data_IF_007336805353
#
_entry.id   IF_007336805353
#
_cell.length_a   1.000
_cell.length_b   1.000
_cell.length_c   1.000
_cell.angle_alpha   90.00
_cell.angle_beta   90.00
_cell.angle_gamma   90.00
#
_symmetry.space_group_name_H-M   'P 1'
#
loop_
_entity.id
_entity.type
_entity.pdbx_description
1 polymer ?
#
# COMPACT_ATOMS: atom_id res chain seq x y z
N UNK A 1 -21.70 22.75 34.99
CA UNK A 1 -21.21 21.95 33.37
C UNK A 1 -22.34 21.52 32.89
N UNK A 2 -22.81 21.91 31.56
CA UNK A 2 -23.48 21.06 30.68
C UNK A 2 -22.72 20.18 30.38
N UNK A 3 -23.41 19.09 29.69
CA UNK A 3 -22.69 18.22 28.49
C UNK A 3 -21.41 18.65 27.53
N UNK A 4 -21.85 19.46 26.94
CA UNK A 4 -20.95 20.36 26.17
C UNK A 4 -19.97 21.56 26.57
N UNK A 5 -19.85 22.01 27.72
CA UNK A 5 -19.00 22.22 28.58
C UNK A 5 -17.94 21.15 28.76
N UNK A 6 -18.47 20.24 29.33
CA UNK A 6 -17.83 19.13 29.85
C UNK A 6 -16.85 18.53 29.01
N UNK A 7 -17.38 18.23 27.94
CA UNK A 7 -16.69 17.82 26.15
C UNK A 7 -15.81 18.16 26.06
N UNK A 8 -15.74 19.74 25.76
CA UNK A 8 -14.60 20.74 25.79
C UNK A 8 -13.35 20.75 26.29
N UNK A 9 -13.91 20.65 27.77
CA UNK A 9 -13.10 20.52 28.29
C UNK A 9 -12.20 19.10 28.45
N UNK A 10 -12.93 17.64 28.32
CA UNK A 10 -12.36 16.75 28.23
C UNK A 10 -11.25 16.95 26.92
N UNK A 11 -12.44 17.47 25.70
CA UNK A 11 -11.34 17.69 24.59
C UNK A 11 -9.96 18.55 25.06
N UNK A 12 -9.91 19.56 25.30
CA UNK A 12 -9.33 20.10 26.04
C UNK A 12 -7.86 19.63 26.65
N UNK A 13 -8.30 18.86 27.98
CA UNK A 13 -7.05 17.92 28.36
C UNK A 13 -6.41 16.54 28.00
N UNK A 14 -7.36 16.44 26.75
CA UNK A 14 -6.57 15.07 25.89
C UNK A 14 -6.08 15.67 25.04
N UNK A 15 -6.03 16.89 24.54
CA UNK A 15 -5.17 17.41 23.60
C UNK A 15 -3.93 18.13 24.10
N UNK A 16 -4.12 18.52 25.78
CA UNK A 16 -2.91 18.76 26.34
C UNK A 16 -1.96 17.69 27.21
N UNK A 17 -2.38 16.36 26.60
CA UNK A 17 -1.85 15.22 27.20
C UNK A 17 -2.37 14.63 28.95
N UNK A 18 -2.99 15.50 29.38
CA UNK A 18 -3.76 15.06 30.83
C UNK A 18 -4.51 14.15 30.29
N UNK A 19 -4.66 12.65 29.95
CA UNK A 19 -5.18 11.40 29.40
C UNK A 19 -5.98 11.03 30.77
N UNK A 20 -5.80 11.05 31.47
CA UNK A 20 -5.75 10.92 33.08
C UNK A 20 -7.32 11.87 33.41
N UNK A 21 -6.97 12.83 33.50
CA UNK A 21 -7.82 14.13 33.30
C UNK A 21 -9.34 14.08 32.04
N UNK A 22 -8.67 13.71 30.80
CA UNK A 22 -10.01 13.99 30.03
C UNK A 22 -10.97 12.42 30.45
N UNK A 23 -9.89 11.19 30.23
CA UNK A 23 -10.53 10.17 30.60
C UNK A 23 -12.15 10.04 31.51
N UNK A 24 -11.31 10.89 32.66
CA UNK A 24 -12.31 11.23 34.27
C UNK A 24 -13.14 12.06 33.65
N UNK A 25 -13.39 12.89 32.92
CA UNK A 25 -14.39 14.08 32.09
C UNK A 25 -15.34 12.99 31.38
N UNK A 26 -15.10 12.38 30.25
CA UNK A 26 -15.58 11.60 29.77
C UNK A 26 -16.57 10.62 30.52
N UNK A 27 -16.02 10.12 31.82
CA UNK A 27 -16.89 8.84 32.24
C UNK A 27 -17.87 10.00 32.87
N UNK A 28 -17.85 11.06 33.38
CA UNK A 28 -18.62 12.02 34.13
C UNK A 28 -19.87 11.96 32.99
N UNK A 29 -19.23 12.50 31.53
CA UNK A 29 -20.39 12.85 30.74
C UNK A 29 -21.27 11.67 30.35
N UNK A 30 -20.99 10.34 30.08
CA UNK A 30 -21.24 8.86 30.04
C UNK A 30 -22.17 8.70 31.77
N UNK A 31 -22.06 8.85 32.86
CA UNK A 31 -22.74 8.90 34.15
C UNK A 31 -24.26 9.94 33.96
N UNK A 32 -24.11 10.87 33.22
CA UNK A 32 -25.38 11.78 32.47
C UNK A 32 -25.91 10.84 31.72
N UNK A 33 -25.14 10.76 30.32
CA UNK A 33 -25.74 10.01 29.06
C UNK A 33 -24.42 8.67 29.03
N UNK A 34 -25.43 7.89 29.16
CA UNK A 34 -24.54 6.78 29.25
C UNK A 34 -24.38 6.02 27.27
N UNK A 35 -24.84 6.81 26.74
CA UNK A 35 -24.75 6.68 25.25
C UNK A 35 -24.08 7.63 24.61
N UNK A 36 -23.76 8.87 25.06
CA UNK A 36 -22.92 9.87 24.51
C UNK A 36 -21.85 9.90 23.55
N UNK A 37 -22.06 9.36 22.48
CA UNK A 37 -21.43 9.47 21.26
C UNK A 37 -19.63 9.59 21.11
N UNK A 38 -19.60 10.94 21.35
CA UNK A 38 -18.32 11.41 21.36
C UNK A 38 -17.23 10.86 22.29
N UNK A 39 -17.97 10.92 23.99
CA UNK A 39 -17.31 10.76 25.23
C UNK A 39 -17.20 9.11 25.01
N UNK A 40 -17.59 8.36 24.27
CA UNK A 40 -17.65 6.91 23.92
C UNK A 40 -16.05 6.44 23.02
N UNK A 41 -16.82 7.23 22.12
CA UNK A 41 -14.96 7.11 21.19
C UNK A 41 -13.67 7.70 21.56
N UNK A 42 -14.00 8.72 22.64
CA UNK A 42 -13.16 9.32 22.85
C UNK A 42 -12.31 8.17 24.00
N UNK A 43 -13.24 7.70 24.89
CA UNK A 43 -12.90 7.22 25.79
C UNK A 43 -12.10 5.38 25.19
N UNK A 44 -12.89 5.12 24.14
CA UNK A 44 -12.01 3.66 23.15
C UNK A 44 -10.87 4.07 22.38
N UNK A 45 -10.68 4.86 22.30
CA UNK A 45 -9.32 6.14 21.78
C UNK A 45 -8.29 5.62 22.81
N UNK A 46 -8.82 6.10 23.93
CA UNK A 46 -7.64 6.42 25.27
C UNK A 46 -7.40 4.89 25.49
N UNK A 47 -8.29 3.88 25.70
CA UNK A 47 -8.10 2.31 25.98
C UNK A 47 -7.27 1.70 24.41
N UNK A 48 -7.75 2.22 23.38
CA UNK A 48 -6.66 1.51 22.45
C UNK A 48 -5.17 2.11 22.52
N UNK A 49 -5.06 3.18 22.89
CA UNK A 49 -3.67 3.84 22.87
C UNK A 49 -3.30 3.31 24.72
N UNK A 50 -3.68 3.14 25.44
CA UNK A 50 -3.40 1.96 26.59
C UNK A 50 -3.12 0.38 25.99
N UNK A 51 -3.37 0.25 25.32
CA UNK A 51 -3.36 -1.00 25.07
C UNK A 51 -4.06 -2.22 25.49
N UNK A 52 -5.74 -1.04 25.89
CA UNK A 52 -6.81 -2.03 26.45
C UNK A 52 -7.79 -2.38 26.04
N UNK A 53 -6.88 -3.42 24.70
CA UNK A 53 -7.47 -3.86 23.06
C UNK A 53 -8.92 -4.46 23.13
N UNK A 54 -9.32 -5.31 23.87
CA UNK A 54 -10.74 -6.01 24.57
C UNK A 54 -11.74 -5.13 25.23
N UNK A 55 -11.23 -3.58 25.69
CA UNK A 55 -12.04 -2.75 26.47
C UNK A 55 -12.26 -1.98 25.17
N UNK A 56 -11.92 -1.53 24.70
CA UNK A 56 -11.60 -0.67 23.59
C UNK A 56 -12.67 -1.16 22.45
N UNK A 57 -12.72 -2.36 21.99
CA UNK A 57 -13.31 -3.13 20.86
C UNK A 57 -14.67 -3.69 21.72
N UNK A 58 -14.81 -3.77 22.66
CA UNK A 58 -16.47 -3.75 23.75
C UNK A 58 -17.25 -2.47 23.31
N UNK A 59 -16.43 -1.34 23.70
CA UNK A 59 -16.64 -0.28 23.78
C UNK A 59 -17.61 0.56 22.46
N UNK A 60 -16.53 0.21 21.18
CA UNK A 60 -16.63 0.46 19.86
C UNK A 60 -17.79 -0.86 19.35
N UNK A 61 -18.20 -1.67 19.61
CA UNK A 61 -19.10 -2.42 19.25
C UNK A 61 -20.50 -1.86 19.74
N UNK A 62 -20.77 -1.06 21.44
CA UNK A 62 -21.54 -0.54 21.95
C UNK A 62 -21.83 0.90 20.85
N UNK A 63 -21.11 1.35 20.33
CA UNK A 63 -20.89 3.11 19.84
C UNK A 63 -21.71 2.29 18.42
N UNK A 64 -21.24 1.42 17.92
CA UNK A 64 -21.62 1.00 16.40
C UNK A 64 -23.43 0.54 16.50
N UNK A 65 -23.32 -0.40 17.34
CA UNK A 65 -25.06 -0.79 17.58
C UNK A 65 -25.97 0.11 17.66
N UNK A 66 -25.77 1.40 17.84
CA UNK A 66 -26.33 2.58 17.76
C UNK A 66 -26.49 3.63 16.49
N UNK A 67 -25.18 3.38 15.74
CA UNK A 67 -24.53 4.09 14.57
C UNK A 67 -23.93 3.25 14.08
N UNK A 68 -24.55 2.80 13.36
CA UNK A 68 -23.67 2.03 12.40
C UNK A 68 -22.58 2.18 10.96
N UNK A 69 -23.09 3.63 10.65
CA UNK A 69 -22.29 4.25 9.74
C UNK A 69 -21.37 5.22 10.37
N UNK A 70 -21.22 4.61 12.14
CA UNK A 70 -19.97 5.76 12.51
C UNK A 70 -18.42 6.12 12.38
N UNK A 71 -18.33 6.43 10.96
CA UNK A 71 -16.85 5.85 10.27
C UNK A 71 -16.01 6.22 11.34
N UNK A 72 -15.47 7.37 12.43
CA UNK A 72 -14.85 7.26 13.82
C UNK A 72 -14.32 5.89 14.32
N UNK A 73 -15.84 5.32 14.61
CA UNK A 73 -15.55 4.10 15.59
C UNK A 73 -15.43 3.05 14.22
N UNK A 74 -15.63 2.95 13.13
CA UNK A 74 -15.25 2.17 12.14
C UNK A 74 -13.44 2.26 11.83
N UNK A 75 -13.23 2.87 12.20
CA UNK A 75 -11.41 3.46 11.93
C UNK A 75 -11.03 2.63 13.36
N UNK A 76 -11.21 3.35 14.75
CA UNK A 76 -10.72 2.72 15.64
C UNK A 76 -10.83 1.29 15.82
N UNK A 77 -12.33 0.68 15.30
CA UNK A 77 -12.49 -0.58 15.41
C UNK A 77 -11.49 -1.58 14.67
N UNK A 78 -10.90 -0.68 13.62
CA UNK A 78 -10.45 -1.60 12.72
C UNK A 78 -8.74 -1.72 13.00
N UNK A 79 -8.45 -0.68 13.53
CA UNK A 79 -7.16 -0.62 14.16
C UNK A 79 -6.98 -1.74 15.30
N UNK A 80 -7.81 -1.35 16.06
CA UNK A 80 -8.28 -2.63 17.57
C UNK A 80 -8.20 -4.07 16.94
N UNK A 81 -8.53 -4.22 15.92
CA UNK A 81 -8.50 -5.28 15.33
C UNK A 81 -6.80 -5.91 14.95
N UNK A 82 -6.58 -4.84 14.19
CA UNK A 82 -5.04 -5.46 13.61
C UNK A 82 -4.57 -5.33 14.69
N UNK A 83 -4.68 -4.49 16.31
CA UNK A 83 -3.53 -4.79 17.07
C UNK A 83 -3.63 -6.40 17.73
N UNK A 84 -4.71 -6.94 17.84
CA UNK A 84 -5.16 -7.96 18.21
C UNK A 84 -5.02 -9.16 17.20
N UNK A 85 -4.51 -9.17 16.15
CA UNK A 85 -4.00 -9.81 14.82
C UNK A 85 -5.66 -10.74 14.52
N UNK A 86 -6.31 -9.74 14.45
CA UNK A 86 -7.57 -10.54 13.79
C UNK A 86 -8.03 -9.75 12.53
N UNK A 87 -6.83 -9.71 11.68
CA UNK A 87 -7.07 -8.85 10.77
C UNK A 87 -8.20 -8.91 9.88
N UNK A 88 -8.81 -10.34 9.27
CA UNK A 88 -10.29 -10.62 8.22
C UNK A 88 -11.43 -9.64 9.05
N UNK A 89 -11.28 -9.33 10.25
CA UNK A 89 -12.29 -8.77 11.29
C UNK A 89 -12.29 -7.14 10.80
N UNK A 90 -10.72 -7.13 10.94
CA UNK A 90 -10.52 -5.49 10.96
C UNK A 90 -10.99 -4.71 9.43
N UNK A 91 -10.82 -5.74 8.22
CA UNK A 91 -10.46 -5.47 6.76
C UNK A 91 -12.51 -4.32 6.58
N UNK A 92 -13.55 -5.27 6.57
CA UNK A 92 -14.76 -4.43 6.58
C UNK A 92 -14.74 -2.76 7.58
N UNK A 93 -14.24 -3.22 8.78
CA UNK A 93 -14.19 -2.03 9.20
C UNK A 93 -13.67 -1.13 8.80
N UNK A 94 -12.16 -1.31 8.23
CA UNK A 94 -11.37 0.00 7.92
C UNK A 94 -11.82 0.09 6.23
N UNK A 95 -12.65 -0.47 5.57
CA UNK A 95 -13.50 -0.04 3.98
C UNK A 95 -14.82 0.73 4.55
N UNK A 96 -15.51 0.42 5.73
CA UNK A 96 -16.26 1.09 6.01
C UNK A 96 -15.77 3.03 6.84
N UNK A 97 -15.01 2.46 7.38
CA UNK A 97 -14.59 4.25 7.83
C UNK A 97 -14.30 5.27 6.45
N UNK A 98 -13.57 4.45 5.61
CA UNK A 98 -13.08 5.22 4.13
C UNK A 98 -14.25 5.71 3.37
N UNK A 99 -15.31 4.60 3.64
CA UNK A 99 -16.63 5.07 3.11
C UNK A 99 -17.59 6.23 3.63
N UNK A 100 -17.72 6.28 5.12
CA UNK A 100 -17.74 7.07 5.65
C UNK A 100 -17.27 8.47 5.32
N UNK A 101 -15.57 8.45 5.70
CA UNK A 101 -14.78 9.57 5.87
C UNK A 101 -13.92 9.49 4.60
N UNK A 102 -14.17 10.02 3.20
CA UNK A 102 -13.27 9.37 1.97
C UNK A 102 -12.40 10.45 1.91
N UNK A 103 -13.10 11.90 2.51
CA UNK A 103 -11.67 13.21 2.44
C UNK A 103 -11.02 13.11 3.20
N UNK A 104 -10.47 12.30 4.70
CA UNK A 104 -10.13 12.09 5.37
C UNK A 104 -8.47 11.15 5.03
N UNK A 105 -7.46 12.09 4.51
CA UNK A 105 -6.01 11.60 4.05
C UNK A 105 -5.85 10.63 5.48
N UNK A 106 -5.46 10.86 6.02
CA UNK A 106 -4.90 9.60 7.35
C UNK A 106 -6.27 8.32 7.15
N UNK A 107 -7.97 8.44 7.01
CA UNK A 107 -8.26 6.96 6.53
C UNK A 107 -8.05 6.69 4.93
N UNK A 108 -7.90 7.37 4.24
CA UNK A 108 -7.80 6.80 3.12
C UNK A 108 -6.12 5.91 2.95
N UNK A 109 -5.34 6.72 3.45
CA UNK A 109 -4.10 5.89 3.45
C UNK A 109 -3.76 4.80 4.58
N UNK A 110 -4.45 4.75 5.87
CA UNK A 110 -4.68 3.15 6.59
C UNK A 110 -5.55 2.52 5.64
N UNK A 111 -6.61 2.74 4.95
CA UNK A 111 -7.73 1.89 4.21
C UNK A 111 -6.46 1.32 3.46
N UNK A 112 -5.37 2.14 2.25
CA UNK A 112 -4.86 1.39 1.57
C UNK A 112 -3.72 0.26 1.66
N UNK A 113 -3.32 1.02 2.84
CA UNK A 113 -2.30 0.05 3.69
C UNK A 113 -2.75 -0.92 4.25
N UNK A 114 -3.93 -0.92 4.58
CA UNK A 114 -4.92 -2.17 5.17
C UNK A 114 -5.02 -3.36 4.04
N UNK A 115 -5.39 -2.64 2.98
CA UNK A 115 -5.49 -3.41 1.73
C UNK A 115 -4.68 -3.89 0.79
N UNK A 116 -3.20 -3.59 0.77
CA UNK A 116 -2.11 -4.11 0.37
C UNK A 116 -1.02 -4.96 1.69
N UNK A 117 -1.61 -4.89 2.86
CA UNK A 117 -1.27 -5.96 3.62
C UNK A 117 -2.07 -7.10 3.40
N UNK A 118 -3.30 -7.09 3.08
CA UNK A 118 -3.99 -8.19 2.44
C UNK A 118 -3.84 -9.15 1.45
N UNK A 119 -3.39 -8.17 0.45
CA UNK A 119 -2.97 -8.81 -1.34
C UNK A 119 -1.66 -9.19 -0.69
N UNK A 120 -0.53 -8.82 -0.21
CA UNK A 120 0.66 -9.33 -0.08
C UNK A 120 0.64 -9.90 0.72
N UNK A 121 -0.49 -10.58 1.72
CA UNK A 121 -0.25 -11.81 2.50
C UNK A 121 0.17 -12.94 1.49
N UNK A 122 1.38 -13.69 2.26
CA UNK A 122 1.10 -14.98 1.21
C UNK A 122 0.30 -16.15 1.33
N UNK A 123 -0.17 -16.25 0.77
CA UNK A 123 -1.41 -17.78 0.57
C UNK A 123 -1.00 -18.52 -0.11
N UNK A 124 -0.80 -19.64 0.49
CA UNK A 124 -0.07 -21.03 0.35
C UNK A 124 -0.82 -21.80 -0.42
N UNK A 125 -2.58 -22.04 -0.34
CA UNK A 125 -3.22 -22.75 -1.35
C UNK A 125 -3.53 -22.09 -2.74
N UNK A 126 -3.50 -20.58 -2.20
CA UNK A 126 -3.51 -19.74 -4.10
C UNK A 126 -1.95 -20.07 -4.53
N UNK A 127 -1.45 -19.52 -4.04
CA UNK A 127 0.09 -19.57 -4.51
C UNK A 127 0.28 -21.50 -5.43
N UNK A 128 -0.10 -22.36 -4.40
CA UNK A 128 0.13 -23.99 -5.32
C UNK A 128 -0.73 -24.44 -6.55
N UNK A 129 -2.31 -23.31 -6.36
CA UNK A 129 -2.86 -23.54 -7.35
C UNK A 129 -2.04 -22.67 -8.47
N UNK A 130 -1.90 -21.61 -8.39
CA UNK A 130 -1.63 -20.69 -10.16
C UNK A 130 0.22 -21.51 -10.19
N UNK A 131 0.72 -21.69 -9.22
CA UNK A 131 1.96 -22.40 -9.68
C UNK A 131 2.12 -24.06 -10.75
N UNK A 132 0.78 -24.75 -10.11
CA UNK A 132 0.62 -25.55 -10.66
C UNK A 132 -0.08 -25.62 -12.29
N UNK A 133 -1.33 -24.72 -12.28
CA UNK A 133 -1.72 -24.10 -13.11
C UNK A 133 -0.81 -23.64 -14.58
N UNK A 134 0.40 -23.18 -13.80
CA UNK A 134 1.37 -22.41 -14.82
C UNK A 134 1.79 -23.77 -15.30
N UNK A 135 2.70 -24.41 -14.58
CA UNK A 135 3.60 -25.52 -14.99
C UNK A 135 2.44 -25.96 -16.07
N UNK A 136 1.68 -26.38 -16.07
CA UNK A 136 0.65 -27.03 -17.28
C UNK A 136 0.38 -26.35 -18.20
N UNK A 137 0.69 -24.81 -18.22
CA UNK A 137 0.17 -24.14 -19.26
C UNK A 137 -1.50 -23.76 -19.33
N UNK A 138 -2.04 -23.86 -18.05
CA UNK A 138 -3.53 -23.79 -17.96
C UNK A 138 -3.59 -22.62 -16.92
N UNK A 139 -3.26 -21.34 -17.10
CA UNK A 139 -3.29 -20.36 -16.20
C UNK A 139 -3.68 -18.95 -16.56
N UNK A 140 -4.49 -18.33 -16.32
CA UNK A 140 -5.30 -17.41 -16.98
C UNK A 140 -4.30 -15.74 -16.90
N UNK A 141 -4.19 -15.03 -18.35
CA UNK A 141 -3.22 -14.26 -18.47
C UNK A 141 -3.02 -13.26 -17.65
N UNK A 142 -4.06 -12.81 -16.69
CA UNK A 142 -4.91 -11.75 -15.68
C UNK A 142 -3.97 -12.18 -14.70
N UNK A 143 -3.99 -13.58 -13.96
CA UNK A 143 -3.25 -14.14 -12.81
C UNK A 143 -1.73 -14.48 -13.16
N UNK A 144 -1.13 -14.22 -13.88
CA UNK A 144 0.17 -14.53 -14.14
C UNK A 144 0.81 -13.59 -13.22
N UNK A 145 0.49 -12.19 -13.00
CA UNK A 145 1.01 -11.15 -11.89
C UNK A 145 1.06 -11.40 -10.73
N UNK A 146 -0.04 -11.80 -10.18
CA UNK A 146 -0.54 -12.75 -9.00
C UNK A 146 0.77 -14.02 -8.61
N UNK A 147 0.66 -14.94 -9.52
CA UNK A 147 2.18 -15.71 -9.23
C UNK A 147 2.93 -15.28 -8.99
N UNK A 148 3.63 -14.08 -9.75
CA UNK A 148 4.64 -13.42 -9.74
C UNK A 148 5.22 -13.17 -8.01
N UNK A 149 3.79 -12.20 -7.57
CA UNK A 149 3.73 -11.68 -6.57
C UNK A 149 3.79 -12.65 -5.10
N UNK A 150 2.81 -13.95 -5.59
CA UNK A 150 3.06 -14.73 -4.43
C UNK A 150 4.65 -15.77 -4.55
N UNK A 151 5.49 -15.93 -5.89
CA UNK A 151 6.18 -15.99 -5.58
C UNK A 151 7.43 -15.44 -5.08
N UNK A 152 7.46 -14.45 -5.18
CA UNK A 152 8.40 -13.24 -3.82
C UNK A 152 7.95 -13.64 -3.04
N UNK A 153 6.65 -13.33 -2.34
CA UNK A 153 6.38 -13.13 -1.04
C UNK A 153 6.91 -14.68 -0.59
N UNK A 154 6.80 -15.79 -1.23
CA UNK A 154 7.48 -17.18 -0.68
C UNK A 154 8.72 -16.66 -0.30
N UNK A 155 9.77 -16.24 -1.26
CA UNK A 155 10.86 -15.68 -0.66
C UNK A 155 11.21 -14.26 0.35
N UNK A 156 10.23 -13.96 0.37
CA UNK A 156 10.58 -12.43 1.01
C UNK A 156 11.06 -12.88 2.37
N UNK A 157 12.03 -13.17 3.02
CA UNK A 157 12.32 -13.10 4.39
C UNK A 157 12.75 -11.95 4.88
N UNK A 158 13.13 -11.89 6.36
CA UNK A 158 14.18 -10.57 6.89
C UNK A 158 15.15 -10.33 6.55
N UNK A 159 16.25 -11.44 6.13
CA UNK A 159 17.42 -11.65 5.27
C UNK A 159 17.12 -10.54 3.72
N UNK A 160 16.27 -11.33 3.15
CA UNK A 160 16.19 -10.29 1.59
C UNK A 160 15.73 -9.00 1.87
N UNK A 161 15.07 -8.93 2.63
CA UNK A 161 14.61 -7.45 2.74
C UNK A 161 15.59 -6.65 3.46
N UNK A 162 16.11 -7.43 3.87
CA UNK A 162 17.12 -6.08 4.80
C UNK A 162 18.27 -5.77 3.42
N UNK A 163 18.71 -7.01 2.69
CA UNK A 163 19.81 -6.66 1.76
C UNK A 163 19.32 -6.32 0.28
N UNK A 164 17.88 -6.16 0.29
CA UNK A 164 16.70 -4.75 -0.63
C UNK A 164 16.99 -3.33 -0.19
N UNK A 165 16.78 -3.35 1.12
CA UNK A 165 16.25 -1.92 1.09
C UNK A 165 17.67 -1.37 2.01
N UNK A 166 18.84 -1.87 1.34
CA UNK A 166 20.35 -1.20 1.89
C UNK A 166 20.55 0.04 1.78
N UNK A 167 20.69 1.22 1.92
CA UNK A 167 20.75 2.37 1.63
C UNK A 167 21.87 2.89 0.18
N UNK A 168 22.92 2.14 0.39
CA UNK A 168 24.19 2.78 -0.45
C UNK A 168 24.76 1.33 -0.86
N UNK A 169 24.58 0.72 -2.28
CA UNK A 169 25.27 0.11 -3.14
C UNK A 169 26.20 0.33 -3.96
N UNK A 170 27.83 -0.28 -4.23
CA UNK A 170 28.58 0.17 -5.01
C UNK A 170 27.53 -0.46 -6.48
N UNK A 171 28.07 0.38 -7.40
CA UNK A 171 27.33 0.19 -8.88
C UNK A 171 27.88 -1.54 -9.16
N UNK A 172 29.04 -2.15 -9.07
CA UNK A 172 28.98 -3.49 -9.47
C UNK A 172 28.50 -4.44 -8.05
N UNK A 173 28.02 -4.13 -7.41
CA UNK A 173 27.47 -4.88 -6.46
C UNK A 173 26.19 -6.27 -6.84
N UNK A 174 26.44 -7.58 -7.02
CA UNK A 174 25.61 -8.38 -7.09
C UNK A 174 24.39 -8.50 -6.48
N UNK A 175 23.33 -8.98 -7.26
CA UNK A 175 21.75 -8.81 -6.69
C UNK A 175 21.55 -9.48 -5.78
N UNK A 176 20.13 -8.68 -4.85
CA UNK A 176 20.19 -9.53 -3.17
C UNK A 176 20.13 -10.85 -3.17
N UNK A 177 19.60 -11.83 -4.10
CA UNK A 177 19.62 -12.96 -3.88
C UNK A 177 20.69 -13.38 -4.13
N UNK A 178 21.85 -13.45 -5.09
CA UNK A 178 22.80 -13.69 -5.53
C UNK A 178 23.77 -13.37 -4.17
N UNK A 179 23.50 -12.45 -3.20
CA UNK A 179 24.47 -11.63 -2.15
C UNK A 179 23.99 -12.87 -1.01
N UNK A 180 22.46 -13.20 -1.09
CA UNK A 180 22.03 -13.80 0.16
C UNK A 180 22.39 -15.44 0.09
N UNK A 181 22.59 -16.15 -1.12
CA UNK A 181 22.93 -17.07 -1.46
C UNK A 181 24.59 -17.39 -0.92
N UNK A 182 25.29 -16.62 -0.93
CA UNK A 182 26.81 -16.53 -0.83
C UNK A 182 27.14 -16.53 0.19
N UNK A 183 25.89 -15.80 1.65
CA UNK A 183 26.06 -16.26 3.21
C UNK A 183 25.41 -17.10 3.52
N UNK A 184 24.82 -17.64 2.64
CA UNK A 184 24.00 -19.51 3.44
C UNK A 184 25.04 -20.09 3.39
N UNK A 185 24.99 -21.34 4.70
CA UNK A 185 25.59 -22.85 4.38
C UNK A 185 25.07 -23.11 3.16
N UNK A 186 26.19 -24.47 3.01
CA UNK A 186 25.76 -24.99 2.08
C UNK A 186 24.63 -25.32 1.42
N UNK A 187 24.01 -26.31 2.79
CA UNK A 187 23.01 -26.97 2.92
C UNK A 187 21.82 -26.48 2.88
N UNK A 188 21.95 -25.00 2.69
CA UNK A 188 20.28 -24.04 2.73
C UNK A 188 20.51 -23.53 1.57
N UNK A 189 21.66 -23.96 0.44
CA UNK A 189 21.88 -22.90 -0.72
C UNK A 189 20.87 -23.54 -2.06
N UNK A 190 20.99 -24.70 -1.64
CA UNK A 190 19.58 -25.62 -3.06
C UNK A 190 17.89 -24.97 -2.73
N UNK A 191 18.00 -25.11 -1.45
CA UNK A 191 16.76 -24.10 -1.41
C UNK A 191 16.27 -22.91 -2.23
N UNK A 192 17.28 -21.52 -1.38
CA UNK A 192 16.55 -21.18 -1.89
C UNK A 192 17.28 -20.36 -3.80
N UNK A 193 18.31 -21.15 -3.97
CA UNK A 193 18.46 -21.38 -5.43
C UNK A 193 17.46 -21.93 -6.36
N UNK A 194 16.37 -22.89 -5.36
CA UNK A 194 15.13 -23.08 -5.85
C UNK A 194 14.20 -22.17 -6.10
N UNK A 195 13.92 -21.62 -5.08
CA UNK A 195 12.98 -20.67 -5.30
C UNK A 195 13.14 -19.07 -6.26
N UNK A 196 14.39 -18.77 -5.65
CA UNK A 196 14.82 -17.69 -6.97
C UNK A 196 14.57 -17.96 -8.56
N UNK A 197 14.81 -19.59 -8.70
CA UNK A 197 14.76 -19.76 -9.72
C UNK A 197 12.51 -19.92 -10.42
N UNK A 198 12.21 -20.34 -9.09
CA UNK A 198 10.79 -20.24 -9.69
C UNK A 198 10.46 -18.56 -9.62
N UNK A 199 11.30 -17.59 -8.48
CA UNK A 199 10.81 -16.50 -9.09
C UNK A 199 11.23 -15.36 -9.85
N UNK A 200 12.20 -16.54 -10.75
CA UNK A 200 12.60 -15.46 -12.08
C UNK A 200 11.73 -16.43 -13.24
N UNK A 201 11.32 -17.48 -13.59
CA UNK A 201 10.39 -17.98 -13.80
C UNK A 201 9.15 -17.14 -14.16
N UNK A 202 8.66 -16.92 -13.14
CA UNK A 202 7.08 -16.40 -12.84
C UNK A 202 7.38 -14.95 -13.07
N UNK A 203 8.04 -14.07 -13.20
CA UNK A 203 8.43 -12.73 -13.57
C UNK A 203 8.62 -12.93 -15.06
N UNK A 204 9.33 -13.74 -15.47
CA UNK A 204 9.50 -13.76 -17.25
C UNK A 204 8.51 -14.49 -17.67
N UNK A 205 7.32 -14.68 -17.55
CA UNK A 205 6.02 -15.25 -17.98
C UNK A 205 5.12 -14.34 -17.78
N UNK A 206 5.27 -13.51 -16.71
CA UNK A 206 4.23 -12.19 -16.69
C UNK A 206 4.67 -11.34 -17.50
N UNK A 207 6.32 -10.82 -18.10
CA UNK A 207 6.70 -10.42 -18.77
C UNK A 207 6.70 -10.31 -20.28
N UNK A 208 6.25 -11.69 -21.02
CA UNK A 208 6.71 -12.23 -22.16
C UNK A 208 4.66 -12.05 -22.42
N UNK A 209 4.10 -11.80 -21.53
CA UNK A 209 2.58 -11.72 -21.86
C UNK A 209 2.38 -10.16 -22.45
N UNK A 210 1.86 -9.47 -23.49
CA UNK A 210 1.47 -8.39 -23.83
C UNK A 210 0.59 -7.33 -23.09
N UNK A 211 -0.20 -8.02 -22.14
CA UNK A 211 -0.95 -7.32 -21.22
C UNK A 211 -0.04 -6.59 -20.15
N UNK A 212 1.37 -6.75 -20.33
CA UNK A 212 2.34 -6.62 -19.21
C UNK A 212 3.68 -5.85 -19.66
N UNK A 213 3.65 -5.49 -21.22
CA UNK A 213 4.66 -4.84 -22.30
C UNK A 213 4.47 -3.54 -21.70
N UNK A 214 5.47 -2.88 -21.42
CA UNK A 214 6.26 -0.98 -22.06
C UNK A 214 5.00 -0.49 -22.80
N UNK A 215 4.48 0.31 -22.33
CA UNK A 215 3.50 1.32 -23.34
C UNK A 215 4.07 2.85 -23.75
N UNK A 216 4.01 2.98 -24.76
CA UNK A 216 3.98 4.16 -25.42
C UNK A 216 3.11 5.05 -24.59
N UNK A 217 3.60 6.29 -24.40
CA UNK A 217 2.93 7.52 -23.84
C UNK A 217 3.31 8.75 -24.55
N UNK A 218 2.33 9.90 -23.98
CA UNK A 218 2.78 11.21 -23.64
C UNK A 218 2.54 11.31 -21.92
N UNK A 219 3.75 11.44 -21.13
CA UNK A 219 3.61 12.10 -20.14
C UNK A 219 3.42 13.53 -19.72
N UNK A 220 2.06 13.61 -18.96
CA UNK A 220 2.56 15.25 -18.72
C UNK A 220 2.84 15.55 -17.27
N UNK A 221 3.92 16.40 -17.21
CA UNK A 221 4.55 16.46 -15.73
C UNK A 221 3.53 17.66 -15.24
N UNK A 222 3.88 17.92 -13.73
CA UNK A 222 3.13 18.78 -13.10
C UNK A 222 4.54 20.10 -13.33
N UNK A 223 3.42 21.00 -12.89
CA UNK A 223 4.52 22.72 -13.01
C UNK A 223 4.86 22.72 -11.49
N UNK A 224 6.20 23.12 -11.56
CA UNK A 224 6.59 23.20 -10.15
C UNK A 224 7.06 24.80 -10.01
N UNK A 225 6.61 25.84 -8.75
CA UNK A 225 6.80 26.94 -9.15
C UNK A 225 8.22 27.64 -9.03
N UNK A 226 9.53 26.59 -9.13
CA UNK A 226 11.17 26.70 -9.01
C UNK A 226 11.35 26.30 -10.09
N UNK A 227 10.75 25.24 -11.26
CA UNK A 227 11.00 24.59 -11.99
C UNK A 227 10.46 24.39 -13.43
N UNK A 228 10.85 26.00 -14.44
CA UNK A 228 10.28 26.27 -15.55
C UNK A 228 11.12 24.96 -16.42
N UNK A 229 10.22 23.57 -16.55
CA UNK A 229 10.72 22.85 -17.63
C UNK A 229 9.60 22.23 -18.79
N UNK A 230 9.78 20.97 -19.51
CA UNK A 230 9.07 20.73 -20.46
C UNK A 230 7.98 20.22 -19.81
N UNK A 231 6.85 20.33 -19.86
CA UNK A 231 5.32 20.36 -18.85
C UNK A 231 5.27 18.92 -19.90
N UNK A 232 5.64 18.62 -21.06
CA UNK A 232 4.98 16.99 -21.64
C UNK A 232 6.55 16.71 -22.15
N UNK A 233 6.67 15.42 -22.18
CA UNK A 233 7.68 14.20 -22.60
C UNK A 233 6.59 12.81 -23.09
N UNK A 234 6.97 12.57 -24.36
CA UNK A 234 6.76 11.46 -25.39
C UNK A 234 8.20 10.44 -25.28
N UNK A 235 7.60 8.87 -25.00
CA UNK A 235 7.91 8.02 -24.99
C UNK A 235 7.85 6.59 -25.19
N UNK A 236 8.72 6.00 -25.96
CA UNK A 236 8.19 4.82 -26.31
C UNK A 236 7.78 3.69 -25.29
N UNK A 237 8.36 3.72 -24.32
CA UNK A 237 8.53 2.29 -23.39
C UNK A 237 7.93 3.51 -22.22
N UNK A 238 7.24 3.00 -21.13
CA UNK A 238 6.56 3.34 -19.97
C UNK A 238 6.00 2.14 -19.01
N UNK A 239 6.88 2.08 -18.15
CA UNK A 239 6.53 0.73 -17.21
C UNK A 239 7.06 1.45 -15.82
N UNK A 240 6.62 0.41 -14.30
CA UNK A 240 7.23 0.81 -13.37
C UNK A 240 8.94 0.54 -13.26
N UNK A 241 9.50 1.25 -12.13
CA UNK A 241 11.04 0.76 -12.02
C UNK A 241 10.43 -1.03 -10.98
N UNK A 242 9.40 -0.89 -10.52
CA UNK A 242 9.71 -2.33 -9.81
C UNK A 242 9.20 -3.36 -10.63
N UNK A 243 9.83 -4.33 -10.92
CA UNK A 243 9.74 -5.17 -12.37
C UNK A 243 8.21 -6.33 -11.72
N UNK A 244 7.37 -6.12 -10.50
CA UNK A 244 6.57 -7.14 -10.39
C UNK A 244 5.25 -5.94 -10.08
N UNK A 245 5.89 -4.75 -10.88
CA UNK A 245 4.57 -3.74 -10.72
C UNK A 245 4.39 -3.51 -12.20
N UNK A 246 5.51 -3.32 -13.14
CA UNK A 246 6.04 -3.78 -14.42
C UNK A 246 4.92 -2.36 -15.14
N UNK A 247 4.39 -2.79 -16.64
CA UNK A 247 3.51 -1.99 -16.98
C UNK A 247 2.05 -1.79 -16.38
N UNK A 248 1.57 -2.16 -15.39
CA UNK A 248 0.47 -1.79 -14.97
C UNK A 248 0.35 -0.80 -13.39
N UNK A 249 -0.78 -0.54 -13.25
CA UNK A 249 -0.98 0.51 -11.96
C UNK A 249 -1.14 0.07 -11.14
N UNK A 250 -0.98 -0.13 -9.69
CA UNK A 250 -1.34 -0.52 -8.48
C UNK A 250 -2.54 0.61 -7.79
N UNK A 251 -4.05 0.47 -7.92
CA UNK A 251 -4.63 0.61 -7.49
C UNK A 251 -5.45 0.16 -6.35
N UNK A 252 -6.03 0.49 -4.88
CA UNK A 252 -6.98 0.29 -4.68
C UNK A 252 -8.54 0.39 -4.94
N UNK A 253 -9.21 0.12 -4.79
CA UNK A 253 -10.91 0.44 -5.44
C UNK A 253 -11.54 -0.60 -4.78
N UNK A 254 -12.79 -0.65 -4.29
CA UNK A 254 -14.28 -1.22 -4.00
C UNK A 254 -13.85 -2.50 -2.48
N UNK A 255 -12.63 -2.21 -1.69
CA UNK A 255 -12.09 -2.44 -0.55
C UNK A 255 -10.69 -3.93 -1.50
N UNK A 256 -10.26 -3.76 -2.47
CA UNK A 256 -9.50 -4.73 -3.26
C UNK A 256 -8.13 -4.09 -3.64
N UNK A 257 -7.31 -4.20 -3.60
CA UNK A 257 -6.19 -4.24 -4.42
C UNK A 257 -6.07 -4.44 -6.13
N UNK A 258 -5.78 -3.98 -6.75
CA UNK A 258 -5.78 -4.15 -8.18
C UNK A 258 -4.55 -4.34 -8.66
N UNK A 259 -3.92 -4.34 -9.73
CA UNK A 259 -2.72 -4.19 -10.95
C UNK A 259 -3.18 -3.71 -12.09
N UNK A 260 -3.57 -2.63 -12.47
CA UNK A 260 -4.47 -2.12 -13.57
C UNK A 260 -3.43 -2.22 -14.84
N UNK A 261 -3.70 -2.93 -16.29
CA UNK A 261 -2.70 -2.92 -17.36
C UNK A 261 -2.55 -1.54 -17.90
N UNK A 262 -1.81 -1.24 -18.01
CA UNK A 262 -0.96 -0.19 -18.84
C UNK A 262 -1.89 -0.19 -20.48
N UNK A 263 -1.99 -1.40 -21.06
CA UNK A 263 -2.22 -1.80 -22.01
C UNK A 263 -4.22 -1.64 -21.94
N UNK A 264 -4.22 -1.37 -21.46
CA UNK A 264 -6.09 -1.66 -21.00
C UNK A 264 -6.69 -0.12 -20.89
N UNK A 265 -5.72 0.66 -20.64
CA UNK A 265 -5.79 1.82 -20.29
C UNK A 265 -5.42 3.20 -21.37
N UNK A 266 -6.36 4.09 -21.90
CA UNK A 266 -6.17 4.86 -22.21
C UNK A 266 -5.70 6.47 -21.87
N UNK A 267 -5.83 6.81 -20.39
CA UNK A 267 -5.14 7.82 -20.12
C UNK A 267 -5.15 7.83 -18.15
N UNK A 268 -4.51 8.14 -17.59
CA UNK A 268 -4.25 8.32 -16.12
C UNK A 268 -4.24 9.80 -15.79
N UNK A 269 -4.79 10.44 -15.18
CA UNK A 269 -5.09 11.32 -14.20
C UNK A 269 -4.69 11.17 -13.29
N UNK A 270 -3.51 11.79 -12.24
CA UNK A 270 -3.31 12.05 -10.82
C UNK A 270 -3.34 13.32 -9.79
N UNK A 271 -4.41 12.73 -9.11
CA UNK A 271 -4.90 13.88 -7.96
C UNK A 271 -2.92 14.68 -7.25
N UNK A 272 -3.30 15.51 -6.43
CA UNK A 272 -2.24 16.23 -5.74
C UNK A 272 -1.50 14.97 -4.86
N UNK A 273 -0.39 14.83 -4.85
CA UNK A 273 0.45 14.05 -3.85
C UNK A 273 0.10 14.13 -2.94
N UNK A 274 -0.95 12.78 -2.23
CA UNK A 274 -0.99 12.28 -0.65
C UNK A 274 -1.04 10.61 -0.75
N UNK A 275 -0.36 10.60 0.82
CA UNK A 275 0.08 9.49 1.08
C UNK A 275 -0.98 7.58 0.07
N UNK A 276 -2.19 8.53 -0.07
CA UNK A 276 -3.01 7.53 -0.92
C UNK A 276 -3.31 8.69 -1.87
N UNK A 277 -2.91 8.29 -3.28
CA UNK A 277 -3.12 9.68 -3.93
C UNK A 277 -4.27 8.80 -5.19
N UNK A 278 -5.40 9.76 -4.98
CA UNK A 278 -6.71 9.53 -6.15
C UNK A 278 -6.08 9.51 -7.31
N UNK A 279 -6.91 8.56 -8.24
CA UNK A 279 -6.31 8.47 -9.59
C UNK A 279 -7.59 7.83 -10.33
N UNK A 280 -7.86 8.55 -11.81
CA UNK A 280 -9.12 8.54 -12.70
C UNK A 280 -8.37 8.12 -13.55
N UNK A 281 -8.75 6.48 -13.95
CA UNK A 281 -8.27 5.47 -15.35
C UNK A 281 -9.34 6.06 -16.15
N UNK A 282 -9.04 6.14 -17.44
CA UNK A 282 -9.93 6.55 -18.66
C UNK A 282 -9.56 4.96 -19.32
N UNK A 283 -10.69 4.43 -19.59
CA UNK A 283 -9.72 2.41 -19.70
C UNK A 283 -10.19 2.41 -21.70
N UNK A 284 -9.85 1.82 -22.51
CA UNK A 284 -9.86 2.06 -23.67
C UNK A 284 -11.18 1.34 -24.37
N UNK A 285 -11.76 0.46 -23.24
CA UNK A 285 -13.12 0.15 -23.73
C UNK A 285 -14.63 0.86 -22.84
N UNK A 286 -13.98 2.37 -23.10
CA UNK A 286 -14.80 3.92 -22.32
C UNK A 286 -14.75 3.68 -20.90
N UNK A 287 -14.55 2.17 -20.14
CA UNK A 287 -14.83 2.62 -18.70
C UNK A 287 -14.10 3.68 -17.83
N UNK A 288 -14.59 4.34 -16.87
CA UNK A 288 -13.88 4.69 -16.26
C UNK A 288 -13.85 4.37 -14.62
N UNK A 289 -13.16 4.12 -14.35
CA UNK A 289 -12.35 3.60 -12.69
C UNK A 289 -11.72 4.48 -12.20
N UNK A 290 -11.99 4.63 -10.79
CA UNK A 290 -11.40 5.74 -10.03
C UNK A 290 -10.77 4.34 -8.59
N UNK A 291 -10.08 5.37 -8.50
CA UNK A 291 -9.13 4.58 -7.69
C UNK A 291 -7.98 5.02 -6.70
N UNK A 292 -7.92 4.59 -5.03
CA UNK A 292 -6.25 5.25 -4.47
C UNK A 292 -4.98 4.23 -4.65
N UNK A 293 -3.95 5.27 -4.86
CA UNK A 293 -2.88 4.45 -5.46
C UNK A 293 -1.73 4.98 -4.47
N UNK A 294 -0.95 4.09 -3.78
CA UNK A 294 0.21 4.28 -2.86
C UNK A 294 1.24 4.65 -3.06
N UNK A 295 1.75 5.72 -2.91
CA UNK A 295 3.05 6.32 -3.27
C UNK A 295 4.09 5.99 -3.00
N UNK A 296 4.64 4.64 -2.31
CA UNK A 296 5.72 4.07 -1.37
C UNK A 296 5.15 2.64 -2.14
N UNK A 297 6.55 2.02 -2.47
CA UNK A 297 6.82 0.71 -2.91
C UNK A 297 7.04 -0.05 -1.28
N UNK A 298 6.16 -1.21 -1.52
CA UNK A 298 6.25 -2.39 -0.42
C UNK A 298 7.06 -2.37 0.73
N UNK A 299 8.21 -2.25 0.61
CA UNK A 299 9.66 -2.03 1.23
C UNK A 299 10.09 -0.92 2.00
N UNK A 300 9.30 -0.19 1.73
CA UNK A 300 9.92 1.51 1.84
C UNK A 300 10.28 1.58 3.53
N UNK A 301 9.28 1.10 4.20
CA UNK A 301 8.62 0.76 5.94
C UNK A 301 9.98 0.79 6.47
N UNK A 302 10.87 -0.30 5.76
CA UNK A 302 12.16 -1.29 6.59
C UNK A 302 13.38 -0.41 6.11
N UNK A 303 12.94 0.47 4.82
CA UNK A 303 14.49 1.59 4.70
C UNK A 303 15.15 1.92 6.12
N UNK A 304 16.55 1.73 6.47
CA UNK A 304 17.20 2.46 6.90
C UNK A 304 16.98 4.17 7.43
N UNK A 305 16.99 4.22 5.89
CA UNK A 305 17.29 5.62 5.50
C UNK A 305 16.58 6.80 5.36
N UNK A 306 16.37 7.62 6.06
CA UNK A 306 15.56 8.78 6.66
C UNK A 306 14.65 9.43 4.88
N UNK A 307 15.52 9.45 4.65
CA UNK A 307 15.18 10.13 2.98
C UNK A 307 14.41 9.25 2.17
N UNK A 308 14.43 7.98 2.19
CA UNK A 308 13.71 6.95 1.47
C UNK A 308 12.39 6.83 2.20
N UNK A 309 12.35 6.36 3.54
CA UNK A 309 10.84 6.91 4.03
C UNK A 309 10.23 8.09 3.70
N UNK A 310 10.78 8.88 3.88
CA UNK A 310 10.24 10.42 3.29
C UNK A 310 9.80 10.55 1.55
N UNK A 311 10.55 9.90 0.76
CA UNK A 311 9.61 9.90 -0.07
C UNK A 311 10.92 10.48 -1.37
N UNK A 312 12.14 11.41 -0.51
CA UNK A 312 12.88 12.31 -1.39
C UNK A 312 14.24 11.63 -2.20
N UNK A 313 13.78 10.29 -1.94
CA UNK A 313 14.63 8.98 -2.94
C UNK A 313 13.58 8.26 -3.02
N UNK A 314 14.08 7.74 -4.33
CA UNK A 314 13.75 5.81 -4.72
C UNK A 314 15.04 5.63 -5.05
N UNK A 315 14.76 3.94 -4.32
CA UNK A 315 15.86 3.11 -4.71
C UNK A 315 15.82 2.11 -5.73
N UNK A 316 16.35 1.71 -6.72
CA UNK A 316 15.72 0.64 -7.66
C UNK A 316 16.98 -0.17 -7.18
N UNK A 317 16.83 -1.78 -7.12
CA UNK A 317 17.21 -2.79 -6.36
C UNK A 317 17.15 -3.76 -7.27
N UNK A 318 18.49 -4.60 -7.50
CA UNK A 318 18.49 -5.99 -8.18
C UNK A 318 18.00 -6.78 -6.94
N UNK A 319 17.08 -7.68 -7.63
CA UNK A 319 16.54 -8.63 -6.69
C UNK A 319 17.35 -10.03 -6.99
N UNK A 320 16.81 -10.07 -8.38
CA UNK A 320 17.16 -11.36 -9.43
C UNK A 320 18.01 -11.15 -10.59
N UNK A 321 18.88 -11.02 -10.89
CA UNK A 321 19.79 -10.30 -12.44
C UNK A 321 19.20 -8.98 -12.45
N UNK A 322 17.88 -9.18 -13.97
CA UNK A 322 17.35 -7.80 -14.03
C UNK A 322 16.40 -7.53 -13.59
N UNK A 323 15.69 -8.18 -12.88
CA UNK A 323 14.19 -7.98 -12.19
C UNK A 323 14.74 -7.26 -10.88
N UNK A 324 13.98 -6.00 -10.37
CA UNK A 324 13.89 -5.08 -9.65
C UNK A 324 13.10 -4.43 -8.80
N UNK A 325 13.53 -4.43 -7.72
CA UNK A 325 12.35 -3.77 -6.82
C UNK A 325 12.74 -2.50 -6.81
N UNK A 326 11.71 -1.14 -6.08
CA UNK A 326 11.66 -0.11 -5.94
C UNK A 326 11.81 0.25 -4.09
N UNK A 327 12.68 0.97 -3.48
CA UNK A 327 12.22 1.11 -2.29
C UNK A 327 12.46 2.56 -2.05
N UNK A 328 11.16 3.15 -1.57
CA UNK A 328 10.61 4.51 -1.20
C UNK A 328 9.56 4.93 -2.27
N UNK A 329 10.11 6.18 -2.49
CA UNK A 329 8.86 7.06 -3.80
C UNK A 329 8.84 6.17 -5.03
N UNK A 330 7.24 5.68 -5.42
CA UNK A 330 6.91 5.12 -6.00
C UNK A 330 7.96 5.96 -7.95
N UNK A 331 8.00 5.22 -8.60
CA UNK A 331 8.65 5.82 -10.22
C UNK A 331 8.53 5.47 -10.99
N UNK A 332 8.25 5.92 -11.91
CA UNK A 332 8.19 4.93 -13.59
C UNK A 332 9.21 5.28 -14.57
N UNK A 333 9.58 4.82 -15.48
CA UNK A 333 10.95 4.33 -16.31
C UNK A 333 10.40 4.97 -17.73
N UNK A 334 10.96 5.88 -17.99
CA UNK A 334 10.99 6.80 -19.44
C UNK A 334 11.69 6.52 -20.48
N UNK A 335 11.68 5.96 -20.92
CA UNK A 335 12.62 4.99 -22.29
C UNK A 335 13.83 4.80 -21.13
N UNK A 336 14.05 4.05 -20.03
CA UNK A 336 15.02 3.60 -19.05
C UNK A 336 15.23 4.69 -17.95
N UNK A 337 14.86 6.02 -18.37
CA UNK A 337 15.66 6.76 -16.77
C UNK A 337 13.99 6.73 -15.94
N UNK A 338 14.08 6.71 -14.73
CA UNK A 338 13.39 6.87 -13.80
C UNK A 338 12.46 8.32 -13.49
N UNK A 339 11.68 8.43 -13.34
CA UNK A 339 10.85 9.65 -12.74
C UNK A 339 9.80 9.09 -11.88
N UNK A 340 10.03 10.09 -10.89
CA UNK A 340 8.70 9.68 -9.33
C UNK A 340 7.43 10.33 -10.17
N UNK A 341 6.60 9.50 -9.65
CA UNK A 341 5.24 9.40 -9.73
C UNK A 341 4.44 10.82 -9.68
N UNK A 342 4.85 11.84 -8.41
CA UNK A 342 4.50 12.80 -7.70
C UNK A 342 4.56 14.44 -8.81
N UNK A 343 5.84 13.73 -9.79
CA UNK A 343 6.29 14.91 -10.88
C UNK A 343 5.13 14.61 -12.07
N UNK A 344 4.51 13.78 -12.13
CA UNK A 344 3.53 13.05 -12.90
C UNK A 344 1.95 13.51 -12.78
N UNK A 345 1.41 14.33 -13.66
CA UNK A 345 -0.05 15.13 -13.91
C UNK A 345 -1.09 14.07 -14.16
N UNK A 346 -0.59 13.83 -15.78
CA UNK A 346 -1.10 12.91 -16.79
C UNK A 346 -0.20 12.09 -17.61
N UNK A 347 -0.80 11.08 -17.59
CA UNK A 347 -0.50 10.07 -18.89
C UNK A 347 -1.44 9.39 -19.80
N UNK A 348 -1.39 9.95 -20.65
CA UNK A 348 -2.26 9.87 -22.32
C UNK A 348 -1.48 8.30 -22.74
N UNK A 349 -1.58 7.20 -22.95
CA UNK A 349 -1.03 6.49 -23.97
C UNK A 349 -1.62 6.34 -25.64
N UNK A 350 -0.19 5.43 -26.19
CA UNK A 350 -1.18 5.66 -27.58
C UNK A 350 -1.93 4.65 -27.69
N UNK A 351 -2.48 5.04 -28.62
CA UNK A 351 -3.92 4.13 -29.59
C UNK A 351 -2.97 2.98 -30.04
#
# INVERSE_FOLDING_TARGET
MDIDELLQTALMKHRDGDVGGAARIYGQILEIEPHHPAASLNLASIALDQGQLEEARNMLITVLARDEDNGIAHLLYSRVCFMLGKHEEGYPHISAAFEQLPEEEGVAAEFVSAMRRRYFTFEQDEYFELFEGAQQNDIAEDRLQRLAHLTFLRISRPDLIRLVVEPELPVETPDAISRWLSQLPGEAQPELALLARNFGQAVERMRADRRYQPQAATVILRVLPDEPGEDTRRVAQLEDVDSLTGATLEIVRGGELHFVPFSEIASIEFAQPAPATGVLLNMRDGEIVSGLMPLFYLFTEFSEADKVRQGRSTLVRPVLGDITCGVGMRALRLDGEPLPIVRIEKIEFEA
#
